data_IF_795677963486
#
_entry.id   IF_795677963486
#
_cell.length_a   1.000
_cell.length_b   1.000
_cell.length_c   1.000
_cell.angle_alpha   90.00
_cell.angle_beta   90.00
_cell.angle_gamma   90.00
#
_symmetry.space_group_name_H-M   'P 1'
#
loop_
_entity.id
_entity.type
_entity.pdbx_description
1 polymer ?
#
# COMPACT_ATOMS: atom_id res chain seq x y z
N UNK A 1 -6.25 0.66 -7.73
CA UNK A 1 -5.99 -0.51 -6.32
C UNK A 1 -7.04 -1.35 -6.87
N UNK A 2 -8.08 -1.60 -7.10
CA UNK A 2 -8.96 -2.80 -7.06
C UNK A 2 -8.69 -3.45 -8.55
N UNK A 3 -8.14 -2.75 -9.19
CA UNK A 3 -7.76 -4.04 -10.69
C UNK A 3 -6.40 -4.55 -10.24
N UNK A 4 -5.54 -4.12 -9.98
CA UNK A 4 -4.01 -3.97 -9.83
C UNK A 4 -3.87 -5.00 -8.29
N UNK A 5 -4.76 -5.04 -7.39
CA UNK A 5 -4.56 -5.98 -6.25
C UNK A 5 -5.70 -6.92 -6.52
N UNK A 6 -5.72 -7.70 -7.69
CA UNK A 6 -7.01 -8.19 -8.03
C UNK A 6 -8.01 -9.00 -7.16
N UNK A 7 -8.55 -7.74 -6.41
CA UNK A 7 -9.36 -7.43 -5.97
C UNK A 7 -9.40 -7.81 -4.42
N UNK A 8 -8.06 -7.60 -3.58
CA UNK A 8 -7.59 -8.25 -2.45
C UNK A 8 -8.05 -6.84 -1.92
N UNK A 9 -7.96 -6.39 -0.87
CA UNK A 9 -8.42 -4.89 0.20
C UNK A 9 -7.54 -5.20 0.87
N UNK A 10 -7.22 -4.24 1.35
CA UNK A 10 -6.05 -3.53 2.47
C UNK A 10 -6.06 -3.92 3.34
N UNK A 11 -7.36 -3.25 3.61
CA UNK A 11 -8.06 -2.89 4.86
C UNK A 11 -9.45 -4.31 5.13
N UNK A 12 -9.41 -5.43 5.56
CA UNK A 12 -11.21 -6.06 6.03
C UNK A 12 -11.28 -5.28 7.11
N UNK A 13 -12.82 -4.97 7.44
CA UNK A 13 -13.61 -4.87 8.16
C UNK A 13 -13.11 -5.85 9.20
N UNK A 14 -12.87 -5.09 10.43
CA UNK A 14 -12.86 -5.98 11.64
C UNK A 14 -13.42 -5.17 12.91
N UNK A 15 -13.95 -6.22 13.33
CA UNK A 15 -14.91 -5.45 14.52
C UNK A 15 -13.80 -4.70 15.97
N UNK A 16 -12.15 -4.73 15.92
CA UNK A 16 -11.10 -4.66 16.48
C UNK A 16 -10.28 -3.61 16.20
N UNK A 17 -10.07 -2.29 16.51
CA UNK A 17 -8.80 -1.77 15.36
C UNK A 17 -7.91 -2.29 15.44
N UNK A 18 -7.08 -2.67 16.77
CA UNK A 18 -5.60 -3.78 16.88
C UNK A 18 -5.35 -4.78 15.88
N UNK A 19 -6.92 -5.84 15.44
CA UNK A 19 -7.15 -6.69 14.94
C UNK A 19 -6.77 -6.09 13.02
N UNK A 20 -7.79 -5.27 12.93
CA UNK A 20 -7.65 -4.25 11.95
C UNK A 20 -6.46 -3.89 11.08
N UNK A 21 -5.66 -3.01 12.19
CA UNK A 21 -3.63 -2.48 12.33
C UNK A 21 -2.96 -3.84 11.43
N UNK A 22 -3.52 -4.83 12.01
CA UNK A 22 -2.33 -6.08 12.18
C UNK A 22 -2.62 -6.82 10.95
N UNK A 23 -3.53 -6.81 10.68
CA UNK A 23 -4.36 -7.23 9.35
C UNK A 23 -4.13 -6.61 8.27
N UNK A 24 -4.11 -5.56 8.27
CA UNK A 24 -3.66 -4.30 7.26
C UNK A 24 -2.21 -4.06 6.93
N UNK A 25 -1.12 -4.22 7.70
CA UNK A 25 0.31 -4.51 7.82
C UNK A 25 0.06 -5.62 7.03
N UNK A 26 -0.09 -6.72 7.69
CA UNK A 26 0.26 -7.72 6.83
C UNK A 26 -0.35 -8.30 5.54
N UNK A 27 -1.51 -7.62 5.22
CA UNK A 27 -1.78 -7.31 3.65
C UNK A 27 -0.99 -6.53 2.98
N UNK A 28 -0.59 -5.47 3.41
CA UNK A 28 0.38 -4.64 2.75
C UNK A 28 1.74 -5.24 2.20
N UNK A 29 2.25 -6.37 3.54
CA UNK A 29 3.26 -7.22 3.06
C UNK A 29 3.26 -8.39 1.97
N UNK A 30 2.14 -8.79 1.89
CA UNK A 30 0.99 -9.99 1.31
C UNK A 30 1.14 -8.91 0.05
N UNK A 31 1.51 -7.83 -0.62
CA UNK A 31 0.79 -6.70 -1.86
C UNK A 31 1.86 -6.12 -1.69
N UNK A 32 3.21 -6.65 -1.41
CA UNK A 32 4.43 -5.86 -2.02
C UNK A 32 4.87 -5.42 -3.52
N UNK A 33 4.58 -6.10 -4.55
CA UNK A 33 4.77 -6.13 -5.76
C UNK A 33 3.30 -4.93 -6.38
N UNK A 34 2.22 -5.55 -5.82
CA UNK A 34 0.87 -5.09 -6.99
C UNK A 34 0.92 -3.70 -6.13
N UNK A 35 1.71 -2.96 -4.70
CA UNK A 35 1.56 -1.64 -3.99
C UNK A 35 2.71 -1.18 -4.84
N UNK A 36 4.06 -1.57 -5.05
CA UNK A 36 5.07 -0.76 -5.86
C UNK A 36 4.85 -0.43 -7.25
N UNK A 37 3.74 -1.46 -8.13
CA UNK A 37 3.65 -1.46 -9.46
C UNK A 37 2.26 0.01 -9.53
N UNK A 38 1.52 -0.43 -8.33
CA UNK A 38 0.31 1.20 -8.18
C UNK A 38 1.14 2.25 -8.13
N UNK A 39 1.97 2.33 -7.43
CA UNK A 39 2.33 3.66 -7.11
C UNK A 39 3.29 3.96 -8.23
N UNK A 40 4.06 3.06 -9.20
CA UNK A 40 4.78 3.88 -10.38
C UNK A 40 3.73 3.79 -11.21
N UNK A 41 2.97 3.69 -11.48
CA UNK A 41 1.49 4.23 -12.39
C UNK A 41 1.19 5.40 -12.58
N UNK A 42 1.23 5.95 -14.43
CA UNK A 42 0.36 6.76 -13.95
C UNK A 42 -1.04 7.14 -13.61
N UNK A 43 -1.70 6.20 -12.89
CA UNK A 43 -3.48 6.32 -12.50
C UNK A 43 -2.97 6.98 -10.97
N UNK A 44 -1.61 6.54 -9.97
CA UNK A 44 -1.67 7.37 -9.08
C UNK A 44 -1.05 8.73 -9.39
N UNK A 45 0.17 9.04 -10.82
CA UNK A 45 0.17 10.53 -10.89
C UNK A 45 -0.83 11.30 -10.78
N UNK A 46 -1.92 10.83 -11.31
CA UNK A 46 -3.12 11.54 -11.71
C UNK A 46 -3.93 12.05 -10.87
N UNK A 47 -3.61 11.24 -9.31
CA UNK A 47 -4.75 11.81 -8.48
C UNK A 47 -4.25 12.61 -7.89
N UNK A 48 -5.31 13.81 -7.27
CA UNK A 48 -4.64 15.04 -6.59
C UNK A 48 -3.89 14.71 -5.10
N UNK A 49 -4.32 13.66 -5.07
CA UNK A 49 -3.85 13.24 -3.46
C UNK A 49 -2.29 12.52 -3.55
N UNK A 50 -2.13 11.93 -4.61
CA UNK A 50 -0.45 11.92 -4.79
C UNK A 50 0.70 12.67 -4.43
N UNK A 51 0.03 13.92 -5.00
CA UNK A 51 0.91 14.89 -4.49
C UNK A 51 1.31 16.04 -3.52
N UNK A 52 0.29 15.14 -2.72
CA UNK A 52 0.12 15.56 -0.77
C UNK A 52 1.87 15.21 -0.19
N UNK A 53 2.68 16.02 0.57
CA UNK A 53 3.29 15.35 1.49
C UNK A 53 3.38 13.93 1.78
N UNK A 54 2.79 14.19 2.41
CA UNK A 54 2.18 12.37 2.87
C UNK A 54 2.30 11.31 1.89
N UNK A 55 1.39 11.58 0.88
CA UNK A 55 1.46 10.40 -0.23
C UNK A 55 3.14 10.39 -0.89
N UNK A 56 3.92 11.55 -0.84
CA UNK A 56 5.09 11.53 -1.14
C UNK A 56 6.24 10.90 -0.73
N UNK A 57 5.69 10.97 1.08
CA UNK A 57 6.74 10.31 1.55
C UNK A 57 6.05 8.25 1.35
N UNK A 58 5.17 8.31 1.50
CA UNK A 58 4.52 6.90 0.99
C UNK A 58 4.81 6.24 0.01
N UNK A 59 4.75 7.01 -0.90
CA UNK A 59 5.72 6.58 -2.21
C UNK A 59 6.90 6.14 -1.96
N UNK A 60 7.53 6.48 -1.26
CA UNK A 60 9.43 6.75 -1.30
C UNK A 60 9.46 5.02 -0.43
N UNK A 61 8.34 5.07 0.67
CA UNK A 61 8.70 3.91 1.41
C UNK A 61 8.12 2.57 0.34
N UNK A 62 7.30 2.78 -0.13
CA UNK A 62 7.09 1.78 -0.83
C UNK A 62 7.45 1.38 -1.84
N UNK A 63 8.82 2.27 -2.44
CA UNK A 63 9.58 2.21 -3.37
C UNK A 63 11.09 1.61 -2.71
N UNK A 64 11.28 1.52 -1.93
CA UNK A 64 12.46 1.09 -1.23
C UNK A 64 12.56 -0.18 -0.80
N UNK A 65 13.26 -0.69 -1.18
CA UNK A 65 13.84 -2.22 -1.33
C UNK A 65 14.08 -2.82 0.10
N UNK A 66 14.61 -1.74 0.33
CA UNK A 66 15.41 -2.34 2.42
C UNK A 66 14.38 -2.39 3.04
N UNK A 67 12.84 -1.65 2.67
CA UNK A 67 11.86 -1.38 3.90
C UNK A 67 11.01 -3.18 3.82
N UNK A 68 10.87 -3.22 2.59
CA UNK A 68 10.26 -4.65 2.09
C UNK A 68 11.22 -6.12 2.29
N UNK A 69 12.18 -5.73 2.62
CA UNK A 69 13.50 -6.58 2.61
C UNK A 69 13.34 -7.09 4.45
N UNK A 70 13.13 -6.00 5.03
CA UNK A 70 12.82 -5.63 6.69
C UNK A 70 11.31 -6.30 7.17
N UNK A 71 10.25 -6.11 6.27
CA UNK A 71 9.33 -6.43 6.66
C UNK A 71 8.87 -7.72 6.25
N UNK A 72 9.51 -8.73 5.41
CA UNK A 72 9.33 -10.51 5.30
C UNK A 72 9.91 -11.07 6.37
#
# INVERSE_FOLDING_TARGET
MRKVTNGRELKKPCAIRFASNYLAVQSSVGLDNELRLFVASPEWGDLSYSKTREAISVTGVIQNDVFWSEAK
#
